data_IF_714080033221
#
_entry.id   IF_714080033221
#
_cell.length_a   1.000
_cell.length_b   1.000
_cell.length_c   1.000
_cell.angle_alpha   90.00
_cell.angle_beta   90.00
_cell.angle_gamma   90.00
#
_symmetry.space_group_name_H-M   'P 1'
#
loop_
_entity.id
_entity.type
_entity.pdbx_description
1 polymer ?
#
# COMPACT_ATOMS: atom_id res chain seq x y z
N UNK A 1 59.70 -16.23 24.78
CA UNK A 1 58.94 -15.58 23.42
C UNK A 1 57.75 -16.72 23.29
N UNK A 2 56.50 -16.09 23.81
CA UNK A 2 55.20 -17.05 23.87
C UNK A 2 54.41 -16.03 22.67
N UNK A 3 54.36 -16.96 21.49
CA UNK A 3 53.44 -17.23 20.88
C UNK A 3 51.79 -17.20 20.84
N UNK A 4 51.78 -15.32 20.39
CA UNK A 4 50.07 -15.45 20.69
C UNK A 4 49.44 -15.83 19.53
N UNK A 5 48.67 -16.78 19.17
CA UNK A 5 47.44 -17.38 18.57
C UNK A 5 46.27 -16.59 18.88
N UNK A 6 45.76 -15.16 18.36
CA UNK A 6 44.82 -14.87 18.45
C UNK A 6 43.46 -15.37 17.47
N UNK A 7 42.73 -16.22 18.30
CA UNK A 7 41.80 -16.63 17.55
C UNK A 7 41.14 -15.28 16.90
N UNK A 8 41.11 -15.59 15.33
CA UNK A 8 39.99 -14.79 14.85
C UNK A 8 38.49 -15.45 15.43
N UNK A 9 37.45 -14.47 15.81
CA UNK A 9 35.79 -15.08 15.89
C UNK A 9 35.40 -15.19 14.26
N UNK A 10 34.97 -16.44 14.25
CA UNK A 10 34.18 -16.48 13.33
C UNK A 10 33.36 -15.79 13.32
N UNK A 11 32.97 -15.16 12.02
CA UNK A 11 31.71 -14.29 11.83
C UNK A 11 30.50 -15.60 11.30
N UNK A 12 29.60 -15.76 12.94
CA UNK A 12 28.79 -16.86 12.23
C UNK A 12 27.84 -16.23 11.25
N UNK A 13 27.79 -17.03 10.41
CA UNK A 13 26.63 -16.57 9.03
C UNK A 13 25.32 -16.22 9.98
N UNK A 14 25.03 -15.33 9.32
CA UNK A 14 23.74 -14.45 9.57
C UNK A 14 22.66 -15.91 9.22
N UNK A 15 21.87 -16.86 10.18
CA UNK A 15 21.08 -17.92 9.67
C UNK A 15 19.89 -16.72 9.78
N UNK A 16 19.03 -16.62 8.66
CA UNK A 16 18.18 -16.19 8.20
C UNK A 16 17.21 -16.99 8.80
N UNK A 17 16.74 -17.29 10.00
CA UNK A 17 15.60 -18.06 10.62
C UNK A 17 14.21 -17.52 9.83
N UNK A 18 13.53 -18.25 9.54
CA UNK A 18 12.11 -17.64 9.24
C UNK A 18 11.54 -16.94 10.11
N UNK A 19 11.25 -15.72 10.41
CA UNK A 19 10.55 -15.17 11.58
C UNK A 19 9.37 -16.30 11.45
N UNK A 20 9.13 -16.34 12.78
CA UNK A 20 7.50 -16.71 13.42
C UNK A 20 7.16 -15.70 12.84
N UNK A 21 5.93 -16.34 11.66
CA UNK A 21 4.97 -15.60 10.89
C UNK A 21 4.41 -14.52 12.32
N UNK A 22 4.66 -13.06 12.34
CA UNK A 22 4.25 -12.67 13.46
C UNK A 22 2.56 -12.19 12.65
N UNK A 23 1.44 -12.40 13.20
CA UNK A 23 0.12 -12.40 12.29
C UNK A 23 -0.03 -10.95 12.84
N UNK A 24 -0.62 -10.01 11.98
CA UNK A 24 -0.82 -8.78 12.32
C UNK A 24 -2.69 -8.86 12.11
N UNK A 25 -2.88 -9.03 13.29
CA UNK A 25 -4.70 -9.41 13.81
C UNK A 25 -5.67 -8.09 13.22
N UNK A 26 -4.90 -6.91 12.83
CA UNK A 26 -5.85 -5.25 12.45
C UNK A 26 -6.75 -5.47 11.97
N UNK A 27 -6.33 -5.61 10.73
CA UNK A 27 -7.31 -5.92 9.60
C UNK A 27 -8.79 -6.98 10.09
N UNK A 28 -8.17 -7.86 10.74
CA UNK A 28 -9.13 -8.67 10.73
C UNK A 28 -10.06 -8.41 12.48
N UNK A 29 -9.52 -7.71 12.65
CA UNK A 29 -10.54 -7.24 13.47
C UNK A 29 -11.25 -5.65 13.20
N UNK A 30 -10.98 -5.14 11.99
CA UNK A 30 -11.44 -4.33 11.68
C UNK A 30 -13.21 -4.87 10.86
N UNK A 31 -12.37 -6.28 10.45
CA UNK A 31 -13.22 -6.47 9.27
C UNK A 31 -14.94 -7.66 10.20
N UNK A 32 -14.36 -7.57 11.12
CA UNK A 32 -14.99 -8.82 12.30
C UNK A 32 -14.68 -10.04 11.27
N UNK A 33 -15.11 -11.68 12.50
CA UNK A 33 -14.69 -12.85 12.13
C UNK A 33 -15.34 -13.64 11.07
N UNK A 34 -16.74 -13.19 10.95
CA UNK A 34 -17.78 -13.55 9.38
C UNK A 34 -16.80 -12.89 8.17
N UNK A 35 -16.85 -11.50 7.98
CA UNK A 35 -16.49 -10.90 6.69
C UNK A 35 -14.60 -11.69 6.54
N UNK A 36 -13.95 -11.85 7.24
CA UNK A 36 -12.82 -12.61 7.24
C UNK A 36 -12.59 -13.32 7.27
N UNK A 37 -13.38 -14.19 7.57
CA UNK A 37 -13.56 -15.96 6.92
C UNK A 37 -14.08 -16.29 5.88
N UNK A 38 -14.86 -15.25 4.93
CA UNK A 38 -15.28 -15.39 3.65
C UNK A 38 -14.06 -14.71 2.54
N UNK A 39 -13.15 -14.43 2.70
CA UNK A 39 -11.85 -13.75 2.03
C UNK A 39 -11.15 -15.02 1.39
N UNK A 40 -10.55 -15.30 0.28
CA UNK A 40 -9.34 -16.14 -0.40
C UNK A 40 -8.57 -15.93 0.97
N UNK A 41 -7.32 -17.21 0.50
CA UNK A 41 -6.59 -17.62 1.89
C UNK A 41 -5.68 -16.57 1.56
N UNK A 42 -5.39 -16.60 -0.04
CA UNK A 42 -3.96 -15.36 -0.40
C UNK A 42 -4.38 -14.26 0.25
N UNK A 43 -5.38 -13.81 0.15
CA UNK A 43 -5.83 -12.20 0.59
C UNK A 43 -5.63 -12.24 2.66
N UNK A 44 -5.92 -13.17 2.92
CA UNK A 44 -5.96 -13.22 4.28
C UNK A 44 -3.99 -13.13 4.87
N UNK A 45 -3.37 -14.35 3.96
CA UNK A 45 -2.18 -14.19 4.43
C UNK A 45 -1.61 -13.01 3.95
N UNK A 46 -2.07 -12.34 3.10
CA UNK A 46 -1.50 -10.88 2.68
C UNK A 46 -1.59 -10.22 3.49
N UNK A 47 -2.50 -9.64 3.92
CA UNK A 47 -3.06 -8.83 5.05
C UNK A 47 -2.61 -9.92 6.54
N UNK A 48 -2.51 -10.40 6.76
CA UNK A 48 -2.17 -11.39 8.27
C UNK A 48 -0.68 -10.81 8.11
N UNK A 49 0.07 -10.30 7.45
CA UNK A 49 1.48 -10.51 7.42
C UNK A 49 2.61 -9.26 7.71
N UNK A 50 2.56 -9.47 9.34
CA UNK A 50 3.71 -8.09 9.90
C UNK A 50 5.39 -8.13 9.65
N UNK A 51 5.09 -6.96 9.36
CA UNK A 51 6.38 -6.68 8.75
C UNK A 51 7.37 -6.11 10.29
N UNK A 52 8.43 -6.82 10.15
CA UNK A 52 9.38 -6.24 10.88
C UNK A 52 10.23 -4.83 10.76
N UNK A 53 10.71 -3.90 11.94
CA UNK A 53 11.77 -2.99 11.27
C UNK A 53 12.82 -3.39 9.77
N UNK A 54 12.79 -2.86 9.51
CA UNK A 54 14.11 -2.93 8.27
C UNK A 54 13.78 -4.19 7.14
N UNK A 55 12.50 -4.82 7.26
CA UNK A 55 12.12 -5.65 6.24
C UNK A 55 10.89 -5.51 5.64
N UNK A 56 10.53 -5.62 4.32
CA UNK A 56 9.61 -5.35 3.11
C UNK A 56 9.43 -6.66 2.53
N UNK A 57 8.04 -6.28 2.49
CA UNK A 57 7.45 -7.62 0.95
C UNK A 57 7.92 -6.39 -0.25
N UNK A 58 8.00 -7.14 -1.54
CA UNK A 58 7.67 -6.96 -2.34
C UNK A 58 6.83 -7.36 -3.32
N UNK A 59 6.07 -6.65 -3.75
CA UNK A 59 4.83 -7.24 -5.30
C UNK A 59 5.39 -6.23 -6.47
N UNK A 60 5.59 -7.41 -7.97
CA UNK A 60 6.03 -7.03 -9.13
C UNK A 60 5.06 -7.56 -9.80
N UNK A 61 4.53 -6.47 -11.09
CA UNK A 61 3.62 -6.76 -11.69
C UNK A 61 3.20 -5.14 -13.09
N UNK A 62 2.08 -5.53 -13.48
CA UNK A 62 1.89 -4.46 -14.76
C UNK A 62 0.94 -3.51 -14.36
N UNK A 63 0.61 -2.82 -15.19
CA UNK A 63 -0.49 -2.06 -15.12
C UNK A 63 -1.23 -2.50 -16.92
N UNK A 64 -2.51 -2.89 -16.25
CA UNK A 64 -3.12 -3.48 -17.10
C UNK A 64 -4.89 -2.62 -17.69
N UNK A 65 -5.09 -1.56 -16.54
CA UNK A 65 -6.23 -0.68 -17.03
C UNK A 65 -6.07 0.47 -16.47
N UNK A 66 -6.09 1.60 -17.15
CA UNK A 66 -5.86 2.99 -16.98
C UNK A 66 -6.89 3.89 -17.15
N UNK A 67 -7.79 4.25 -16.83
CA UNK A 67 -8.60 5.41 -17.44
C UNK A 67 -9.16 6.75 -16.52
N UNK A 68 -8.93 7.87 -17.32
CA UNK A 68 -9.37 9.10 -16.60
C UNK A 68 -10.24 10.01 -17.48
N UNK A 69 -11.07 10.45 -17.18
CA UNK A 69 -12.26 11.64 -17.16
C UNK A 69 -11.32 13.22 -17.25
N UNK A 70 -11.60 14.54 -17.48
CA UNK A 70 -10.73 15.11 -17.69
C UNK A 70 -10.57 16.22 -16.26
N UNK A 71 -12.01 15.60 -15.73
CA UNK A 71 -11.65 16.35 -13.96
C UNK A 71 -10.45 15.00 -12.76
N UNK A 72 -10.50 13.23 -13.46
CA UNK A 72 -9.68 12.95 -12.58
C UNK A 72 -8.15 13.35 -13.25
N UNK A 73 -8.05 13.91 -14.68
CA UNK A 73 -6.62 14.16 -15.00
C UNK A 73 -6.62 15.92 -14.12
N UNK A 74 -7.57 16.75 -14.05
CA UNK A 74 -6.91 18.30 -13.11
C UNK A 74 -6.92 17.79 -11.92
N UNK A 75 -7.67 16.76 -10.70
CA UNK A 75 -7.04 16.39 -9.64
C UNK A 75 -5.47 15.69 -9.72
N UNK A 76 -5.16 14.85 -10.54
CA UNK A 76 -4.37 14.23 -10.29
C UNK A 76 -2.81 14.93 -10.69
N UNK A 77 -2.94 16.07 -11.62
CA UNK A 77 -2.02 17.04 -11.37
C UNK A 77 -2.11 18.06 -10.14
N UNK A 78 -3.19 18.38 -9.69
CA UNK A 78 -3.57 19.44 -8.78
C UNK A 78 -2.74 18.66 -7.34
N UNK A 79 -3.04 17.04 -7.15
CA UNK A 79 -2.17 16.78 -6.35
C UNK A 79 -0.67 15.82 -6.47
N UNK A 80 0.08 16.77 -7.31
CA UNK A 80 1.44 17.01 -7.45
C UNK A 80 2.09 17.80 -6.15
N UNK A 81 0.76 18.69 -5.73
CA UNK A 81 1.22 19.76 -4.62
C UNK A 81 1.62 18.89 -3.59
N UNK A 82 1.08 17.67 -3.46
CA UNK A 82 0.71 16.94 -2.01
C UNK A 82 1.61 15.77 -2.45
N UNK A 83 2.66 15.23 -3.45
CA UNK A 83 3.39 13.78 -3.26
C UNK A 83 2.82 13.03 -4.78
N UNK A 84 1.73 13.87 -5.11
CA UNK A 84 1.61 12.85 -6.72
C UNK A 84 0.82 11.72 -6.23
N UNK A 85 -0.18 11.34 -5.63
CA UNK A 85 -0.94 10.16 -4.74
C UNK A 85 -1.78 9.26 -5.74
N UNK A 86 -1.72 10.19 -6.90
CA UNK A 86 -2.66 9.66 -8.34
C UNK A 86 -1.89 9.13 -9.17
N UNK A 87 -1.98 7.97 -10.12
CA UNK A 87 -1.76 7.71 -10.96
C UNK A 87 -1.74 9.07 -12.46
N UNK A 88 -0.25 9.99 -12.70
CA UNK A 88 -0.37 10.26 -13.87
C UNK A 88 -0.79 10.16 -14.87
N UNK A 89 0.03 9.05 -15.22
CA UNK A 89 -0.10 8.76 -16.52
C UNK A 89 -1.14 7.27 -16.96
N UNK A 90 -1.65 6.85 -18.53
CA UNK A 90 -2.64 5.83 -18.67
C UNK A 90 -2.02 4.96 -19.46
N UNK A 91 -0.13 4.87 -19.34
CA UNK A 91 0.37 3.78 -19.71
C UNK A 91 -0.31 2.13 -19.68
N UNK A 92 -0.26 1.16 -20.39
CA UNK A 92 -0.65 0.13 -20.19
C UNK A 92 0.46 -0.64 -20.42
N UNK A 93 0.58 -2.00 -19.83
CA UNK A 93 1.81 -2.94 -19.90
C UNK A 93 2.98 -2.73 -19.29
N UNK A 94 2.84 -1.46 -18.33
CA UNK A 94 4.25 -1.10 -17.70
C UNK A 94 4.30 -1.73 -16.59
N UNK A 95 5.47 -1.94 -16.35
CA UNK A 95 6.44 -2.46 -15.08
C UNK A 95 5.44 -1.74 -14.07
N UNK A 96 5.47 -2.37 -12.61
CA UNK A 96 4.91 -2.01 -11.59
C UNK A 96 5.48 -2.62 -10.37
N UNK A 97 5.83 -1.90 -9.41
CA UNK A 97 6.30 -2.34 -8.12
C UNK A 97 5.79 -1.57 -7.20
N UNK A 98 5.45 -2.49 -6.36
CA UNK A 98 4.59 -2.06 -4.81
C UNK A 98 5.47 -2.55 -4.02
N UNK A 99 6.43 -1.64 -2.95
CA UNK A 99 7.14 -1.99 -1.88
C UNK A 99 6.60 -1.59 -0.21
N UNK A 100 6.17 -3.15 0.37
CA UNK A 100 5.51 -2.61 2.17
C UNK A 100 6.46 -2.35 3.10
N UNK A 101 6.58 -1.55 3.77
CA UNK A 101 7.50 -1.81 4.97
C UNK A 101 6.91 -1.28 6.54
N UNK A 102 7.56 -1.47 7.17
CA UNK A 102 6.52 -0.93 8.25
C UNK A 102 7.28 0.76 8.75
N UNK A 103 5.92 1.26 9.48
CA UNK A 103 6.15 2.33 9.56
C UNK A 103 6.26 1.82 11.51
N UNK A 104 7.86 2.24 11.83
CA UNK A 104 8.21 1.85 13.18
C UNK A 104 7.85 3.03 14.21
N UNK A 105 7.48 3.98 13.79
CA UNK A 105 6.96 5.20 14.90
C UNK A 105 5.18 5.30 14.92
N UNK A 106 4.31 4.75 14.23
CA UNK A 106 3.10 4.26 14.24
C UNK A 106 2.92 2.54 14.45
N UNK A 107 3.34 1.96 13.81
CA UNK A 107 3.33 0.63 14.05
C UNK A 107 2.47 0.54 12.74
N UNK A 108 2.47 1.67 11.86
CA UNK A 108 1.44 1.20 10.55
C UNK A 108 2.59 0.69 9.10
N UNK A 109 2.38 1.11 8.35
CA UNK A 109 2.37 0.48 6.60
C UNK A 109 3.20 1.58 5.63
N UNK A 110 4.11 2.09 5.69
CA UNK A 110 4.06 2.56 4.63
C UNK A 110 4.73 1.72 2.99
N UNK A 111 3.87 2.80 2.19
CA UNK A 111 3.24 1.89 0.70
C UNK A 111 4.19 2.84 -0.40
N UNK A 112 4.77 2.44 -0.97
CA UNK A 112 5.75 2.78 -1.58
C UNK A 112 5.50 2.10 -3.12
N UNK A 113 4.82 2.71 -4.06
CA UNK A 113 4.53 2.19 -5.81
C UNK A 113 5.25 2.69 -6.56
N UNK A 114 5.63 2.34 -7.53
CA UNK A 114 6.18 2.43 -8.51
C UNK A 114 5.93 2.46 -9.58
N UNK A 115 5.75 3.72 -10.83
CA UNK A 115 4.97 2.76 -11.89
C UNK A 115 5.94 3.58 -13.19
N UNK A 116 6.31 2.29 -14.04
CA UNK A 116 7.03 2.42 -14.86
C UNK A 116 6.13 3.62 -16.13
N UNK A 117 7.02 4.26 -17.33
CA UNK A 117 6.01 4.69 -17.67
C UNK A 117 7.07 4.77 -19.54
N UNK A 118 6.15 4.31 -20.69
CA UNK A 118 6.16 4.26 -21.99
C UNK A 118 7.70 5.26 -22.48
N UNK A 119 7.50 6.12 -21.74
CA UNK A 119 8.63 7.54 -22.12
C UNK A 119 8.76 7.80 -20.56
N UNK A 120 9.62 8.16 -20.65
CA UNK A 120 10.30 9.57 -19.25
C UNK A 120 10.84 8.09 -17.86
N UNK A 121 11.10 9.06 -16.86
CA UNK A 121 10.85 8.73 -15.46
C UNK A 121 9.71 7.69 -14.44
N UNK A 122 10.08 6.55 -14.17
CA UNK A 122 8.64 6.06 -13.40
C UNK A 122 8.50 7.10 -12.38
N UNK A 123 7.12 7.17 -12.07
CA UNK A 123 6.29 7.67 -11.03
C UNK A 123 6.54 6.64 -9.74
N UNK A 124 6.80 7.83 -8.90
CA UNK A 124 6.93 6.88 -7.44
C UNK A 124 5.88 7.35 -6.75
N UNK A 125 5.06 6.79 -6.11
CA UNK A 125 3.48 7.01 -5.15
C UNK A 125 4.08 6.53 -3.30
N UNK A 126 3.90 7.68 -2.68
CA UNK A 126 3.95 7.05 -1.44
C UNK A 126 2.93 7.22 -0.42
N UNK A 127 2.43 6.44 0.36
CA UNK A 127 1.17 6.61 1.24
C UNK A 127 1.89 5.59 2.75
N UNK A 128 0.79 5.94 3.63
CA UNK A 128 0.94 5.53 4.79
C UNK A 128 -0.45 5.26 5.28
N UNK A 129 0.17 3.93 5.76
CA UNK A 129 -1.62 3.22 6.40
C UNK A 129 -1.17 3.16 7.65
N UNK A 130 -2.05 3.97 8.28
CA UNK A 130 -2.01 3.37 10.03
C UNK A 130 -3.31 3.29 10.78
N UNK A 131 -3.42 2.47 11.62
CA UNK A 131 -4.33 1.70 12.36
C UNK A 131 -4.72 3.19 13.58
N UNK A 132 -5.51 3.91 13.32
CA UNK A 132 -5.59 4.88 14.23
C UNK A 132 -6.91 5.70 13.33
N UNK A 133 -7.70 6.93 14.28
CA UNK A 133 -8.70 7.70 13.75
C UNK A 133 -10.21 6.91 14.06
N UNK A 134 -10.86 7.40 13.76
CA UNK A 134 -12.88 6.81 14.25
C UNK A 134 -13.30 5.65 13.11
N UNK A 135 -12.46 5.51 11.77
CA UNK A 135 -12.85 4.08 11.41
C UNK A 135 -11.77 3.47 12.10
N UNK A 136 -11.05 3.47 12.60
CA UNK A 136 -9.78 2.15 12.69
C UNK A 136 -8.72 2.28 11.57
N UNK A 137 -8.74 2.88 10.72
CA UNK A 137 -7.86 3.28 9.66
C UNK A 137 -7.88 3.95 8.61
N UNK A 138 -6.25 4.73 8.49
CA UNK A 138 -6.47 5.69 7.96
C UNK A 138 -5.23 5.91 7.32
N UNK A 139 -5.28 6.70 5.84
CA UNK A 139 -4.23 6.92 4.58
C UNK A 139 -3.41 7.73 4.86
N UNK A 140 -2.30 8.40 4.96
CA UNK A 140 -1.86 9.26 4.42
C UNK A 140 -1.26 9.46 3.52
N UNK A 141 -1.45 10.76 2.48
CA UNK A 141 -0.88 10.56 1.37
C UNK A 141 0.53 11.59 1.12
N UNK A 142 0.39 12.20 1.88
CA UNK A 142 1.52 13.87 1.71
C UNK A 142 0.73 15.20 2.14
N UNK A 143 1.85 15.99 2.48
CA UNK A 143 0.98 17.43 2.51
C UNK A 143 0.25 17.57 3.64
N UNK A 144 -0.06 16.57 4.75
CA UNK A 144 -1.17 16.48 6.44
C UNK A 144 -1.83 16.15 5.59
N UNK A 145 -2.22 15.43 3.98
CA UNK A 145 -3.89 15.01 3.16
C UNK A 145 -3.69 13.76 3.95
N UNK A 146 -5.01 13.32 4.44
CA UNK A 146 -5.47 12.07 4.60
C UNK A 146 -6.66 11.34 4.59
N UNK A 147 -7.19 10.02 4.60
CA UNK A 147 -8.26 9.69 4.18
C UNK A 147 -8.61 8.40 5.22
N UNK A 148 -9.69 8.50 5.88
CA UNK A 148 -10.33 7.81 6.25
C UNK A 148 -11.09 7.04 5.65
N UNK A 149 -10.32 5.50 6.39
CA UNK A 149 -11.20 4.36 5.29
C UNK A 149 -11.75 3.66 6.21
N UNK A 150 -12.60 2.92 5.62
CA UNK A 150 -13.54 1.31 5.79
C UNK A 150 -13.35 0.63 5.06
N UNK A 151 -12.92 -0.81 5.91
CA UNK A 151 -12.93 -1.99 5.31
C UNK A 151 -13.86 -2.66 5.05
N UNK A 152 -14.27 -3.60 4.29
CA UNK A 152 -15.20 -4.41 3.35
C UNK A 152 -14.59 -5.50 2.90
N UNK A 153 -14.95 -6.88 3.44
CA UNK A 153 -14.51 -8.13 2.19
C UNK A 153 -15.79 -9.16 2.01
N UNK A 154 -15.27 -9.76 0.30
CA UNK A 154 -16.29 -10.26 -0.01
C UNK A 154 -15.79 -11.75 -0.24
N UNK A 155 -16.06 -12.74 -1.18
CA UNK A 155 -15.40 -14.27 -1.57
C UNK A 155 -13.92 -13.80 -2.14
N UNK A 156 -14.43 -12.80 -2.69
CA UNK A 156 -12.68 -12.50 -4.12
C UNK A 156 -11.96 -11.38 -3.07
N UNK A 157 -12.23 -10.50 -2.44
CA UNK A 157 -11.50 -9.18 -2.43
C UNK A 157 -11.47 -9.15 -0.89
N UNK A 158 -11.01 -7.95 -0.83
CA UNK A 158 -10.57 -6.81 0.53
C UNK A 158 -10.55 -5.78 -0.07
N UNK A 159 -11.49 -4.74 0.38
CA UNK A 159 -11.84 -3.68 -0.19
C UNK A 159 -11.57 -2.59 1.04
N UNK A 160 -10.98 -1.03 0.54
CA UNK A 160 -10.40 0.31 0.99
C UNK A 160 -11.91 1.18 0.61
N UNK A 161 -12.32 1.49 1.35
CA UNK A 161 -13.58 2.77 0.57
C UNK A 161 -13.03 3.66 1.49
N UNK A 162 -13.00 5.04 1.22
CA UNK A 162 -12.97 6.51 1.82
C UNK A 162 -14.30 6.97 2.43
N UNK A 163 -13.84 7.12 3.25
CA UNK A 163 -14.79 7.57 4.53
C UNK A 163 -15.51 9.37 4.14
N UNK A 164 -13.89 9.69 4.68
CA UNK A 164 -13.62 11.24 4.61
C UNK A 164 -12.22 11.26 4.57
N UNK A 165 -12.48 12.62 3.73
CA UNK A 165 -10.74 13.34 3.96
C UNK A 165 -10.37 14.01 4.44
N UNK A 166 -9.09 14.36 5.33
CA UNK A 166 -9.05 15.37 6.41
C UNK A 166 -7.62 16.08 6.15
N UNK A 167 -7.29 16.97 6.57
CA UNK A 167 -6.13 17.70 6.76
C UNK A 167 -5.63 17.97 8.50
N UNK A 168 -4.28 17.02 8.61
CA UNK A 168 -3.75 17.07 9.56
C UNK A 168 -3.02 17.89 10.05
N UNK A 169 -3.31 18.71 10.80
CA UNK A 169 -2.71 20.26 11.29
C UNK A 169 -1.26 20.41 12.28
N UNK A 170 -0.34 20.82 12.52
CA UNK A 170 0.27 20.55 13.72
C UNK A 170 1.16 19.68 14.08
N UNK A 171 1.15 19.78 14.74
CA UNK A 171 2.74 18.60 15.02
C UNK A 171 2.11 17.30 15.09
N UNK A 172 2.76 16.29 14.84
CA UNK A 172 2.05 14.76 14.95
C UNK A 172 1.37 14.20 16.41
N UNK A 173 2.13 15.19 17.70
CA UNK A 173 1.42 14.78 19.11
C UNK A 173 0.04 15.41 19.17
N UNK A 174 -0.40 16.65 18.42
CA UNK A 174 -1.52 17.49 18.96
C UNK A 174 -2.81 16.39 18.48
N UNK A 175 -2.64 15.93 17.21
CA UNK A 175 -3.51 15.02 16.30
C UNK A 175 -4.76 15.66 15.97
N UNK A 176 -4.53 17.28 15.67
CA UNK A 176 -5.85 17.93 15.04
C UNK A 176 -6.17 17.33 13.35
N UNK A 177 -6.79 17.05 13.36
CA UNK A 177 -7.33 16.76 11.96
C UNK A 177 -8.23 17.24 11.02
N UNK A 178 -8.33 18.19 10.65
CA UNK A 178 -9.55 18.90 9.87
C UNK A 178 -10.21 18.52 9.23
N UNK A 179 -11.46 17.99 8.80
CA UNK A 179 -12.55 16.61 7.88
C UNK A 179 -12.85 17.97 6.52
N UNK A 180 -12.26 17.83 5.63
CA UNK A 180 -12.63 18.58 4.44
C UNK A 180 -14.34 18.22 4.36
N UNK A 181 -14.91 19.07 4.01
CA UNK A 181 -16.50 19.57 3.48
C UNK A 181 -16.48 18.17 2.71
N UNK A 182 -17.45 18.14 2.76
CA UNK A 182 -18.02 16.99 1.08
C UNK A 182 -17.88 17.43 -0.11
N UNK A 183 -17.84 18.57 -0.18
CA UNK A 183 -17.95 19.99 -1.41
C UNK A 183 -16.66 19.10 -1.87
N UNK A 184 -15.45 19.42 -1.20
CA UNK A 184 -13.77 19.63 -1.41
C UNK A 184 -13.60 18.37 -1.82
N UNK A 185 -14.30 17.60 -1.07
CA UNK A 185 -14.11 15.97 -1.52
C UNK A 185 -13.92 15.35 -2.62
N UNK A 186 -12.41 14.73 -2.65
CA UNK A 186 -12.48 14.34 -4.53
C UNK A 186 -13.05 13.39 -5.04
N UNK A 187 -14.33 12.85 -4.20
CA UNK A 187 -15.16 11.87 -4.61
C UNK A 187 -14.48 10.52 -3.36
N UNK A 188 -15.77 9.12 -3.82
CA UNK A 188 -15.62 8.08 -3.32
C UNK A 188 -14.37 7.34 -3.97
N UNK A 189 -13.45 6.77 -3.39
CA UNK A 189 -12.18 6.09 -3.37
C UNK A 189 -12.66 5.15 -2.96
N UNK A 190 -12.47 3.74 -3.95
CA UNK A 190 -12.61 2.59 -3.27
C UNK A 190 -10.94 1.54 -3.98
N UNK A 191 -10.59 1.04 -3.09
CA UNK A 191 -9.13 -0.08 -3.35
C UNK A 191 -9.71 -0.99 -3.13
N UNK A 192 -9.31 -1.82 -4.18
CA UNK A 192 -9.67 -3.66 -4.01
C UNK A 192 -8.34 -4.33 -3.85
N UNK A 193 -8.09 -5.42 -3.23
CA UNK A 193 -7.16 -6.50 -3.81
C UNK A 193 -8.08 -7.76 -3.96
N UNK A 194 -8.43 -7.92 -5.24
CA UNK A 194 -8.47 -9.00 -5.67
C UNK A 194 -8.02 -9.67 -6.07
N UNK A 195 -8.34 -11.26 -5.19
CA UNK A 195 -7.70 -12.77 -5.84
C UNK A 195 -7.60 -13.03 -7.05
N UNK A 196 -6.72 -13.33 -7.55
CA UNK A 196 -6.60 -13.78 -9.03
C UNK A 196 -6.34 -15.52 -9.03
N UNK A 197 -6.23 -15.98 -8.25
CA UNK A 197 -5.22 -17.46 -7.95
C UNK A 197 -3.77 -17.72 -8.27
N UNK A 198 -3.63 -18.82 -7.78
CA UNK A 198 -1.76 -19.03 -8.04
C UNK A 198 -0.40 -18.08 -7.79
N UNK A 199 -1.12 -17.30 -6.62
CA UNK A 199 -0.48 -15.93 -5.69
C UNK A 199 -0.69 -15.01 -6.04
N UNK A 200 -1.27 -14.55 -7.46
CA UNK A 200 -1.53 -13.26 -7.96
C UNK A 200 -2.56 -12.64 -7.40
N UNK A 201 -2.74 -11.57 -7.62
CA UNK A 201 -4.01 -10.34 -7.14
C UNK A 201 -3.97 -9.17 -8.02
N UNK A 202 -5.21 -8.61 -8.33
CA UNK A 202 -5.55 -7.99 -8.92
C UNK A 202 -5.44 -6.08 -7.61
N UNK A 203 -4.93 -5.15 -7.90
CA UNK A 203 -4.94 -3.94 -7.12
C UNK A 203 -5.99 -3.02 -8.20
N UNK A 204 -7.00 -3.03 -7.72
CA UNK A 204 -7.97 -1.87 -8.60
C UNK A 204 -7.64 -1.07 -7.60
N UNK A 205 -7.73 0.33 -8.49
CA UNK A 205 -8.15 2.11 -7.92
C UNK A 205 -9.05 2.40 -8.55
N UNK A 206 -10.29 2.62 -7.70
CA UNK A 206 -11.46 3.42 -8.25
C UNK A 206 -11.76 4.78 -7.67
N UNK A 207 -12.16 6.00 -8.71
CA UNK A 207 -12.48 7.30 -7.72
C UNK A 207 -13.45 7.99 -8.86
N UNK A 208 -14.49 7.88 -7.94
CA UNK A 208 -16.10 8.65 -8.91
C UNK A 208 -16.32 9.40 -8.17
N UNK A 209 -16.85 10.51 -8.78
CA UNK A 209 -17.66 11.81 -7.77
C UNK A 209 -19.10 11.48 -8.31
N UNK A 210 -19.75 12.23 -7.87
CA UNK A 210 -21.20 11.92 -7.80
C UNK A 210 -21.83 12.92 -8.80
N UNK A 211 -20.92 14.41 -9.06
CA UNK A 211 -21.43 15.08 -10.14
C UNK A 211 -20.28 14.82 -11.13
N UNK A 212 -19.26 14.59 -11.40
CA UNK A 212 -18.63 14.46 -12.49
C UNK A 212 -17.73 12.99 -12.89
N UNK A 213 -18.89 12.24 -12.14
CA UNK A 213 -18.66 10.52 -12.89
C UNK A 213 -17.54 10.13 -12.66
N UNK A 214 -17.02 8.75 -13.48
CA UNK A 214 -15.65 8.11 -13.20
C UNK A 214 -14.88 9.05 -13.38
N UNK A 215 -13.96 9.25 -12.25
CA UNK A 215 -12.88 10.37 -12.33
C UNK A 215 -11.69 9.69 -12.97
N UNK A 216 -11.09 8.32 -11.92
CA UNK A 216 -10.25 8.12 -12.56
C UNK A 216 -10.19 6.01 -11.94
N UNK A 217 -10.07 5.09 -12.98
CA UNK A 217 -9.97 3.54 -12.70
C UNK A 217 -8.33 3.27 -13.04
N UNK A 218 -7.48 2.66 -12.35
CA UNK A 218 -6.20 1.83 -12.38
C UNK A 218 -6.64 0.55 -12.48
N UNK A 219 -5.93 -0.48 -12.42
CA UNK A 219 -5.85 -1.91 -12.48
C UNK A 219 -4.40 -2.60 -12.63
N UNK A 220 -4.23 -2.87 -11.20
CA UNK A 220 -2.39 -3.43 -12.06
C UNK A 220 -2.66 -4.93 -11.51
N UNK A 221 -2.23 -6.21 -12.22
CA UNK A 221 -1.88 -7.10 -11.73
C UNK A 221 -0.24 -7.44 -11.28
N UNK A 222 -0.79 -8.11 -9.77
CA UNK A 222 0.79 -8.54 -9.17
C UNK A 222 0.80 -9.88 -8.37
N UNK A 223 1.99 -9.77 -8.31
CA UNK A 223 2.58 -11.25 -7.61
C UNK A 223 3.57 -10.47 -6.65
N UNK A 224 3.71 -11.48 -5.43
CA UNK A 224 4.94 -11.52 -4.56
C UNK A 224 6.01 -11.93 -4.82
N UNK A 225 6.96 -11.16 -4.61
CA UNK A 225 8.22 -11.62 -4.92
C UNK A 225 8.92 -12.28 -3.95
N UNK A 226 9.49 -13.55 -3.67
CA UNK A 226 10.16 -14.00 -2.88
C UNK A 226 11.84 -13.69 -2.95
N UNK A 227 11.94 -13.31 -1.37
CA UNK A 227 13.13 -12.59 -0.74
C UNK A 227 14.01 -13.95 -1.42
N UNK A 228 13.48 -14.71 -1.70
CA UNK A 228 15.05 -15.89 -2.26
C UNK A 228 15.53 -15.32 -3.53
N UNK A 229 14.80 -14.93 -4.07
CA UNK A 229 15.70 -14.05 -5.80
C UNK A 229 16.57 -13.32 -5.86
N UNK A 230 17.02 -13.14 -4.64
CA UNK A 230 18.07 -12.21 -4.66
C UNK A 230 19.64 -12.89 -4.59
N UNK A 231 19.27 -14.10 -4.20
CA UNK A 231 21.13 -14.91 -4.19
C UNK A 231 20.96 -15.67 -5.53
N UNK A 232 20.20 -15.71 -6.28
CA UNK A 232 20.85 -16.04 -7.66
C UNK A 232 21.51 -15.45 -8.50
N UNK A 233 20.73 -14.03 -8.47
CA UNK A 233 22.19 -12.94 -9.54
C UNK A 233 23.12 -12.65 -8.88
N UNK A 234 23.41 -13.03 -8.18
CA UNK A 234 25.14 -12.86 -7.32
C UNK A 234 25.98 -14.74 -7.66
N UNK A 235 25.29 -14.83 -8.78
CA UNK A 235 26.69 -16.04 -9.24
C UNK A 235 26.90 -15.92 -10.88
#
# INVERSE_FOLDING_TARGET
>A
MPNLNKAQPTRGDPTFTRPADLHDLRFRALLGEAAWGRLPQAVRERFSKRLRPGMAVTYVGEITESRRNGAGQALAQLCRLIGAPLPLYDDLGVAAVVTVTEDGQTGGQFWTRMYNQAHGFPQVIHSSKRFAGPTGLEEYLGGGFGIALAVSADETALHFHSRHYFLAVGPARLGLRLQLPAWLAPGALTISHIDQGDGGFAFVLDLRHPLLGPMLRQVGLFRERPAHDLKEQRR
#
